data_IF_391425708976
#
_entry.id   IF_391425708976
#
_cell.length_a   1.000
_cell.length_b   1.000
_cell.length_c   1.000
_cell.angle_alpha   90.00
_cell.angle_beta   90.00
_cell.angle_gamma   90.00
#
_symmetry.space_group_name_H-M   'P 1'
#
loop_
_entity.id
_entity.type
_entity.pdbx_description
1 polymer ?
2 non-polymer ?
3 water ?
#
# COMPACT_ATOMS: atom_id res chain seq x y z
N UNK A 4 37.28 22.16 9.46
CA UNK A 4 36.87 20.85 9.99
C UNK A 4 35.48 20.45 9.53
N UNK A 5 35.29 20.02 8.27
CA UNK A 5 33.98 19.64 7.76
C UNK A 5 33.59 18.26 8.30
N UNK A 6 32.32 18.08 8.70
CA UNK A 6 31.80 16.81 9.27
C UNK A 6 31.67 15.76 8.16
N UNK A 7 31.99 14.51 8.48
CA UNK A 7 31.77 13.33 7.60
C UNK A 7 30.33 13.39 7.07
N UNK A 8 30.17 13.49 5.75
CA UNK A 8 28.86 13.41 5.04
C UNK A 8 28.82 12.11 4.23
N UNK A 9 27.63 11.68 3.77
CA UNK A 9 27.52 10.45 2.98
C UNK A 9 28.08 10.61 1.57
N UNK A 10 28.60 9.52 0.97
CA UNK A 10 29.18 9.59 -0.37
C UNK A 10 28.11 9.96 -1.43
N UNK A 11 28.52 10.66 -2.48
CA UNK A 11 27.64 11.07 -3.61
C UNK A 11 28.11 10.32 -4.87
N UNK A 12 27.21 9.59 -5.51
CA UNK A 12 27.48 8.83 -6.75
C UNK A 12 27.93 9.81 -7.83
N UNK A 13 29.11 9.58 -8.47
CA UNK A 13 29.54 10.37 -9.61
C UNK A 13 28.39 10.66 -10.60
N UNK A 14 28.02 11.94 -10.72
CA UNK A 14 26.76 12.40 -11.34
C UNK A 14 26.68 12.04 -12.81
N UNK A 15 25.48 12.14 -13.38
CA UNK A 15 25.22 11.93 -14.83
C UNK A 15 25.03 13.24 -15.56
N UNK A 16 23.83 13.81 -15.52
CA UNK A 16 23.40 14.96 -16.36
C UNK A 16 23.22 16.21 -15.47
N UNK A 17 23.51 17.42 -16.00
CA UNK A 17 23.48 18.64 -15.20
C UNK A 17 22.16 18.97 -14.48
N UNK A 18 21.03 19.05 -15.20
CA UNK A 18 19.71 19.43 -14.63
C UNK A 18 18.87 18.18 -14.34
N UNK A 19 19.33 16.99 -14.77
CA UNK A 19 18.55 15.73 -14.66
C UNK A 19 19.11 14.84 -13.55
N UNK A 20 20.38 15.03 -13.18
CA UNK A 20 21.09 14.16 -12.21
C UNK A 20 21.20 12.73 -12.71
N UNK A 21 20.48 11.80 -12.08
CA UNK A 21 20.53 10.34 -12.40
C UNK A 21 19.15 9.87 -12.89
N UNK A 22 18.17 10.78 -12.96
CA UNK A 22 16.71 10.48 -13.01
C UNK A 22 16.43 9.46 -14.14
N UNK A 23 17.05 9.60 -15.30
CA UNK A 23 16.76 8.70 -16.45
C UNK A 23 17.20 7.26 -16.18
N UNK A 24 18.41 7.08 -15.67
CA UNK A 24 18.98 5.75 -15.33
C UNK A 24 18.17 5.13 -14.19
N UNK A 25 17.85 5.91 -13.16
CA UNK A 25 16.97 5.53 -12.03
C UNK A 25 15.61 5.09 -12.58
N UNK A 26 15.03 5.91 -13.47
CA UNK A 26 13.70 5.70 -14.05
C UNK A 26 13.65 4.43 -14.90
N UNK A 27 14.73 4.13 -15.62
CA UNK A 27 14.90 2.86 -16.38
C UNK A 27 14.52 1.69 -15.47
N UNK A 28 15.16 1.62 -14.30
CA UNK A 28 14.96 0.54 -13.28
C UNK A 28 15.22 1.12 -11.89
N UNK A 29 14.17 1.55 -11.17
CA UNK A 29 14.33 2.15 -9.85
C UNK A 29 15.01 1.20 -8.86
N UNK A 30 14.58 -0.07 -8.86
CA UNK A 30 15.09 -1.12 -7.93
C UNK A 30 16.55 -1.42 -8.25
N UNK A 31 16.83 -1.87 -9.48
CA UNK A 31 18.20 -2.16 -9.97
C UNK A 31 19.12 -0.99 -9.61
N UNK A 32 18.66 0.25 -9.83
CA UNK A 32 19.42 1.49 -9.55
C UNK A 32 19.80 1.54 -8.06
N UNK A 33 18.81 1.41 -7.18
CA UNK A 33 18.97 1.55 -5.70
C UNK A 33 19.84 0.41 -5.17
N UNK A 34 19.61 -0.82 -5.64
CA UNK A 34 20.50 -1.98 -5.38
C UNK A 34 21.93 -1.58 -5.74
N UNK A 35 22.14 -1.08 -6.96
CA UNK A 35 23.45 -0.64 -7.50
C UNK A 35 24.03 0.45 -6.58
N UNK A 36 23.24 1.46 -6.24
CA UNK A 36 23.70 2.61 -5.40
C UNK A 36 24.23 2.07 -4.07
N UNK A 37 23.42 1.28 -3.36
CA UNK A 37 23.79 0.71 -2.04
C UNK A 37 25.06 -0.13 -2.19
N UNK A 38 25.08 -1.05 -3.16
CA UNK A 38 26.18 -2.03 -3.36
C UNK A 38 27.51 -1.30 -3.44
N UNK A 39 27.52 -0.06 -3.97
CA UNK A 39 28.75 0.67 -4.36
C UNK A 39 29.12 1.72 -3.31
N UNK A 40 28.19 2.12 -2.44
CA UNK A 40 28.35 3.30 -1.54
C UNK A 40 27.87 3.00 -0.11
N UNK A 41 27.12 1.90 0.10
CA UNK A 41 26.81 1.35 1.44
C UNK A 41 25.47 1.85 1.97
N UNK A 42 25.36 1.96 3.30
CA UNK A 42 24.08 2.17 4.04
C UNK A 42 23.50 3.56 3.72
N UNK A 43 24.36 4.58 3.66
CA UNK A 43 23.96 5.99 3.40
C UNK A 43 24.67 6.48 2.13
N UNK A 44 23.89 6.84 1.09
CA UNK A 44 24.39 7.05 -0.29
C UNK A 44 23.55 8.12 -0.99
N UNK A 45 24.18 9.24 -1.38
CA UNK A 45 23.51 10.41 -2.00
C UNK A 45 23.55 10.24 -3.52
N UNK A 46 22.43 10.54 -4.18
CA UNK A 46 22.32 10.73 -5.65
C UNK A 46 21.47 11.98 -5.92
N UNK A 47 21.47 12.45 -7.17
CA UNK A 47 20.70 13.68 -7.48
C UNK A 47 19.55 13.41 -8.44
N UNK A 48 18.33 13.74 -8.00
CA UNK A 48 17.09 13.69 -8.81
C UNK A 48 16.74 15.11 -9.26
N UNK A 49 17.00 15.44 -10.53
CA UNK A 49 16.88 16.81 -11.09
C UNK A 49 17.85 17.73 -10.35
N UNK A 50 17.34 18.84 -9.80
CA UNK A 50 18.09 19.78 -8.93
C UNK A 50 18.44 19.08 -7.61
N UNK A 51 17.58 18.16 -7.16
CA UNK A 51 17.46 17.73 -5.74
C UNK A 51 18.47 16.63 -5.41
N UNK A 52 18.83 16.51 -4.13
CA UNK A 52 19.82 15.53 -3.60
C UNK A 52 19.12 14.53 -2.69
N UNK A 53 18.88 13.31 -3.20
CA UNK A 53 18.28 12.18 -2.44
C UNK A 53 19.39 11.43 -1.71
N UNK A 54 19.11 10.90 -0.52
CA UNK A 54 20.04 10.06 0.28
C UNK A 54 19.32 8.76 0.66
N UNK A 55 19.80 7.64 0.13
CA UNK A 55 19.23 6.28 0.34
C UNK A 55 19.71 5.74 1.69
N UNK A 56 18.80 5.58 2.65
CA UNK A 56 19.06 4.88 3.94
C UNK A 56 18.61 3.42 3.82
N UNK A 57 19.56 2.49 3.75
CA UNK A 57 19.32 1.03 3.72
C UNK A 57 20.03 0.39 4.92
N UNK A 58 19.62 -0.82 5.30
CA UNK A 58 20.13 -1.54 6.48
C UNK A 58 19.36 -1.18 7.74
N UNK A 59 19.46 -2.01 8.78
CA UNK A 59 18.72 -1.88 10.05
C UNK A 59 18.99 -0.52 10.68
N UNK A 60 20.27 -0.13 10.80
CA UNK A 60 20.72 1.07 11.55
C UNK A 60 20.14 2.33 10.90
N UNK A 61 20.40 2.51 9.59
CA UNK A 61 20.00 3.71 8.81
C UNK A 61 18.47 3.80 8.70
N UNK A 62 17.80 2.65 8.62
CA UNK A 62 16.32 2.54 8.57
C UNK A 62 15.70 3.08 9.87
N UNK A 63 16.29 2.73 11.02
CA UNK A 63 15.84 3.17 12.37
C UNK A 63 15.87 4.70 12.45
N UNK A 64 16.97 5.31 11.99
CA UNK A 64 17.16 6.78 11.95
C UNK A 64 15.98 7.42 11.19
N UNK A 65 15.50 6.74 10.15
CA UNK A 65 14.46 7.24 9.19
C UNK A 65 13.08 7.19 9.86
N UNK A 66 12.73 6.04 10.42
CA UNK A 66 11.35 5.71 10.89
C UNK A 66 11.10 6.37 12.24
N UNK A 67 12.16 6.78 12.94
CA UNK A 67 12.09 7.23 14.35
C UNK A 67 12.28 8.75 14.43
N UNK A 68 12.74 9.39 13.36
CA UNK A 68 12.87 10.86 13.26
C UNK A 68 11.53 11.50 13.63
N UNK A 69 11.53 12.59 14.42
CA UNK A 69 10.32 13.39 14.62
C UNK A 69 9.78 13.95 13.30
N UNK A 70 8.48 14.25 13.25
CA UNK A 70 7.79 14.87 12.09
C UNK A 70 8.41 16.24 11.80
N UNK A 71 9.25 16.73 12.72
CA UNK A 71 9.86 18.09 12.67
C UNK A 71 11.28 18.00 12.09
N UNK A 72 11.82 16.79 11.93
CA UNK A 72 13.11 16.55 11.23
C UNK A 72 12.82 16.14 9.79
N UNK A 73 12.00 15.10 9.60
CA UNK A 73 11.61 14.55 8.28
C UNK A 73 10.11 14.80 8.04
N UNK A 74 9.79 15.54 6.98
CA UNK A 74 8.38 15.85 6.58
C UNK A 74 8.03 15.01 5.35
N UNK A 75 6.88 14.33 5.39
CA UNK A 75 6.38 13.45 4.31
C UNK A 75 5.54 14.28 3.32
N UNK A 76 5.34 15.56 3.62
CA UNK A 76 4.49 16.48 2.83
C UNK A 76 4.83 16.43 1.34
N UNK A 77 6.08 16.77 0.96
CA UNK A 77 6.44 16.91 -0.45
C UNK A 77 6.24 15.63 -1.28
N UNK A 78 6.48 14.47 -0.67
CA UNK A 78 6.28 13.14 -1.29
C UNK A 78 4.87 13.04 -1.89
N UNK A 79 3.93 13.84 -1.38
CA UNK A 79 2.47 13.68 -1.62
C UNK A 79 1.92 14.86 -2.44
N UNK A 80 2.79 15.77 -2.90
CA UNK A 80 2.37 17.06 -3.51
C UNK A 80 1.53 16.79 -4.77
N UNK A 81 1.78 15.67 -5.44
CA UNK A 81 1.04 15.23 -6.66
C UNK A 81 -0.39 14.84 -6.27
N UNK A 82 -0.59 14.46 -5.00
CA UNK A 82 -1.87 13.88 -4.49
C UNK A 82 -2.77 15.00 -3.97
N UNK A 83 -2.20 16.16 -3.63
CA UNK A 83 -2.88 17.27 -2.92
C UNK A 83 -4.17 17.66 -3.64
N UNK A 84 -4.16 17.81 -5.00
CA UNK A 84 -5.38 18.14 -5.73
C UNK A 84 -6.47 17.07 -5.56
N UNK A 85 -6.08 15.80 -5.43
CA UNK A 85 -7.00 14.64 -5.28
C UNK A 85 -7.51 14.59 -3.83
N UNK A 86 -6.64 14.83 -2.86
CA UNK A 86 -6.94 14.70 -1.40
C UNK A 86 -7.64 15.98 -0.90
N UNK A 87 -7.43 17.09 -1.61
CA UNK A 87 -7.96 18.41 -1.21
C UNK A 87 -6.83 19.25 -0.63
N UNK A 88 -7.07 20.54 -0.46
CA UNK A 88 -6.06 21.47 0.08
C UNK A 88 -6.20 21.50 1.58
N UNK A 89 -5.08 21.43 2.30
CA UNK A 89 -5.11 21.58 3.77
C UNK A 89 -5.92 20.47 4.43
N UNK A 90 -6.14 19.38 3.70
CA UNK A 90 -6.95 18.24 4.22
C UNK A 90 -6.12 17.24 5.02
N UNK A 91 -5.14 16.60 4.38
CA UNK A 91 -4.27 15.64 5.11
C UNK A 91 -2.95 15.65 4.36
N UNK A 92 -1.84 15.89 5.06
CA UNK A 92 -0.41 15.99 4.64
C UNK A 92 -0.09 17.33 3.97
N UNK A 93 -1.08 18.20 3.87
CA UNK A 93 -1.02 19.58 3.32
C UNK A 93 -1.37 20.37 4.56
N UNK A 94 -2.16 19.73 5.42
CA UNK A 94 -2.51 20.26 6.76
C UNK A 94 -1.26 20.44 7.65
N UNK A 95 -1.38 21.33 8.63
CA UNK A 95 -0.32 21.62 9.64
C UNK A 95 0.01 20.32 10.38
N UNK A 96 1.27 20.16 10.79
CA UNK A 96 1.81 18.89 11.36
C UNK A 96 0.83 18.36 12.43
N UNK A 97 0.32 19.24 13.29
CA UNK A 97 -0.52 18.87 14.46
C UNK A 97 -1.91 18.46 13.98
N UNK A 98 -2.47 19.20 13.01
CA UNK A 98 -3.82 18.95 12.44
C UNK A 98 -3.79 17.65 11.64
N UNK A 99 -2.77 17.48 10.79
CA UNK A 99 -2.55 16.24 9.98
C UNK A 99 -2.58 15.02 10.90
N UNK A 100 -1.97 15.12 12.08
CA UNK A 100 -1.71 13.97 12.99
C UNK A 100 -3.03 13.51 13.62
N UNK A 101 -3.94 14.44 13.92
CA UNK A 101 -5.27 14.14 14.50
C UNK A 101 -6.11 13.37 13.46
N UNK A 102 -6.06 13.81 12.21
CA UNK A 102 -6.84 13.20 11.09
C UNK A 102 -6.39 11.75 10.91
N UNK A 103 -5.07 11.53 10.83
CA UNK A 103 -4.44 10.18 10.74
C UNK A 103 -4.89 9.34 11.94
N UNK A 104 -4.86 9.93 13.15
CA UNK A 104 -5.19 9.24 14.43
C UNK A 104 -6.67 8.84 14.44
N UNK A 105 -7.53 9.57 13.72
CA UNK A 105 -8.98 9.26 13.60
C UNK A 105 -9.17 8.02 12.74
N UNK A 106 -8.28 7.80 11.76
CA UNK A 106 -8.33 6.66 10.81
C UNK A 106 -7.96 5.36 11.54
N UNK A 107 -6.96 5.42 12.42
CA UNK A 107 -6.29 4.22 12.99
C UNK A 107 -7.34 3.24 13.52
N UNK A 108 -8.24 3.67 14.44
CA UNK A 108 -9.22 2.74 15.02
C UNK A 108 -10.29 2.30 14.01
N UNK A 109 -10.46 3.04 12.92
CA UNK A 109 -11.37 2.71 11.81
C UNK A 109 -10.89 1.46 11.08
N UNK A 110 -9.58 1.15 11.17
CA UNK A 110 -8.90 0.13 10.34
C UNK A 110 -8.34 -1.00 11.20
N UNK A 111 -8.58 -0.96 12.52
CA UNK A 111 -8.13 -2.00 13.49
C UNK A 111 -9.30 -2.44 14.36
N UNK A 112 -9.12 -3.52 15.14
CA UNK A 112 -9.96 -3.87 16.31
C UNK A 112 -11.41 -4.09 15.88
N UNK A 113 -12.32 -3.28 16.42
CA UNK A 113 -13.78 -3.60 16.54
C UNK A 113 -14.41 -3.80 15.17
N UNK A 114 -14.26 -2.90 14.18
CA UNK A 114 -14.94 -3.08 12.90
C UNK A 114 -14.35 -4.24 12.08
N UNK A 115 -13.21 -4.79 12.50
CA UNK A 115 -12.44 -5.78 11.72
C UNK A 115 -13.32 -7.00 11.43
N UNK A 116 -14.12 -7.44 12.42
CA UNK A 116 -14.99 -8.64 12.28
C UNK A 116 -16.02 -8.39 11.17
N UNK A 117 -16.69 -7.24 11.19
CA UNK A 117 -17.68 -6.81 10.15
C UNK A 117 -17.00 -6.82 8.79
N UNK A 118 -15.87 -6.12 8.67
CA UNK A 118 -15.05 -6.00 7.43
C UNK A 118 -14.81 -7.40 6.85
N UNK A 119 -14.40 -8.36 7.70
CA UNK A 119 -14.18 -9.77 7.33
C UNK A 119 -15.40 -10.30 6.58
N UNK A 120 -16.58 -10.22 7.19
CA UNK A 120 -17.86 -10.76 6.66
C UNK A 120 -18.13 -10.11 5.30
N UNK A 121 -18.02 -8.77 5.22
CA UNK A 121 -18.26 -7.99 3.99
C UNK A 121 -17.32 -8.48 2.87
N UNK A 122 -16.02 -8.51 3.16
CA UNK A 122 -14.95 -8.94 2.20
C UNK A 122 -15.25 -10.36 1.72
N UNK A 123 -15.41 -11.31 2.65
CA UNK A 123 -15.75 -12.73 2.32
C UNK A 123 -16.98 -12.72 1.42
N UNK A 124 -18.06 -12.06 1.85
CA UNK A 124 -19.36 -11.99 1.15
C UNK A 124 -19.15 -11.47 -0.28
N UNK A 125 -18.33 -10.43 -0.44
CA UNK A 125 -18.11 -9.72 -1.73
C UNK A 125 -17.43 -10.66 -2.73
N UNK A 126 -16.53 -11.52 -2.27
CA UNK A 126 -15.79 -12.49 -3.13
C UNK A 126 -16.72 -13.65 -3.48
N UNK A 127 -17.36 -14.25 -2.47
CA UNK A 127 -18.41 -15.29 -2.63
C UNK A 127 -19.41 -14.80 -3.69
N UNK A 128 -19.87 -13.55 -3.55
CA UNK A 128 -20.84 -12.90 -4.47
C UNK A 128 -20.36 -13.03 -5.92
N UNK A 129 -19.22 -12.40 -6.24
CA UNK A 129 -18.71 -12.26 -7.64
C UNK A 129 -18.37 -13.64 -8.21
N UNK A 130 -18.01 -14.60 -7.36
CA UNK A 130 -17.54 -15.94 -7.78
C UNK A 130 -18.70 -16.74 -8.41
N UNK A 131 -19.94 -16.36 -8.12
CA UNK A 131 -21.16 -17.02 -8.65
C UNK A 131 -21.37 -16.61 -10.11
N UNK A 132 -20.65 -15.58 -10.58
CA UNK A 132 -20.76 -15.01 -11.95
C UNK A 132 -19.88 -15.81 -12.91
N UNK A 133 -19.09 -16.75 -12.40
CA UNK A 133 -17.95 -17.38 -13.13
C UNK A 133 -18.43 -18.62 -13.89
N UNK A 134 -18.01 -18.74 -15.15
CA UNK A 134 -18.11 -20.00 -15.95
C UNK A 134 -17.45 -21.13 -15.15
N UNK A 135 -17.71 -22.39 -15.54
CA UNK A 135 -17.15 -23.60 -14.87
C UNK A 135 -15.63 -23.52 -14.91
N UNK A 136 -15.07 -23.14 -16.06
CA UNK A 136 -13.61 -22.96 -16.29
C UNK A 136 -13.39 -21.77 -17.24
N UNK A 137 -12.17 -21.24 -17.29
CA UNK A 137 -11.80 -20.15 -18.20
C UNK A 137 -10.44 -19.56 -17.89
N UNK A 138 -10.04 -18.55 -18.66
CA UNK A 138 -8.75 -17.82 -18.55
C UNK A 138 -9.04 -16.35 -18.17
N UNK A 139 -8.42 -15.87 -17.10
CA UNK A 139 -8.58 -14.47 -16.58
C UNK A 139 -7.21 -13.82 -16.43
N UNK A 140 -7.17 -12.48 -16.39
CA UNK A 140 -5.95 -11.68 -16.06
C UNK A 140 -5.93 -11.43 -14.55
N UNK A 141 -5.04 -12.12 -13.83
CA UNK A 141 -5.03 -12.21 -12.35
C UNK A 141 -4.99 -10.79 -11.75
N UNK A 142 -4.21 -9.89 -12.36
CA UNK A 142 -3.98 -8.52 -11.83
C UNK A 142 -5.28 -7.73 -11.87
N UNK A 143 -6.01 -7.80 -12.98
CA UNK A 143 -7.34 -7.14 -13.15
C UNK A 143 -8.32 -7.68 -12.10
N UNK A 144 -8.33 -9.00 -11.89
CA UNK A 144 -9.27 -9.66 -10.95
C UNK A 144 -9.08 -9.07 -9.54
N UNK A 145 -7.84 -9.00 -9.06
CA UNK A 145 -7.50 -8.59 -7.68
C UNK A 145 -7.72 -7.07 -7.52
N UNK A 146 -7.60 -6.31 -8.61
CA UNK A 146 -7.82 -4.84 -8.61
C UNK A 146 -9.33 -4.56 -8.46
N UNK A 147 -10.15 -5.29 -9.22
CA UNK A 147 -11.63 -5.25 -9.11
C UNK A 147 -12.03 -5.66 -7.69
N UNK A 148 -11.65 -6.86 -7.27
CA UNK A 148 -12.03 -7.47 -5.98
C UNK A 148 -11.67 -6.51 -4.84
N UNK A 149 -10.50 -5.87 -4.93
CA UNK A 149 -9.93 -5.01 -3.86
C UNK A 149 -10.72 -3.70 -3.78
N UNK A 150 -11.08 -3.11 -4.93
CA UNK A 150 -11.80 -1.80 -4.99
C UNK A 150 -13.22 -2.00 -4.45
N UNK A 151 -13.83 -3.17 -4.70
CA UNK A 151 -15.20 -3.53 -4.24
C UNK A 151 -15.20 -3.68 -2.71
N UNK A 152 -14.31 -4.52 -2.19
CA UNK A 152 -14.19 -4.84 -0.74
C UNK A 152 -13.76 -3.59 0.03
N UNK A 153 -12.75 -2.87 -0.47
CA UNK A 153 -12.28 -1.58 0.08
C UNK A 153 -13.46 -0.63 0.26
N UNK A 154 -14.10 -0.25 -0.86
CA UNK A 154 -15.11 0.83 -0.94
C UNK A 154 -16.32 0.47 -0.07
N UNK A 155 -16.71 -0.81 -0.06
CA UNK A 155 -17.82 -1.32 0.79
C UNK A 155 -17.47 -1.13 2.27
N UNK A 156 -16.21 -1.38 2.65
CA UNK A 156 -15.73 -1.35 4.06
C UNK A 156 -15.42 0.09 4.47
N UNK A 157 -14.99 0.93 3.53
CA UNK A 157 -14.44 2.29 3.82
C UNK A 157 -15.54 3.35 3.62
N UNK A 158 -16.35 3.20 2.56
CA UNK A 158 -17.39 4.18 2.18
C UNK A 158 -18.76 3.70 2.68
N UNK A 159 -19.16 2.49 2.27
CA UNK A 159 -20.43 1.87 2.68
C UNK A 159 -21.19 1.31 1.48
N UNK A 160 -22.27 0.57 1.74
CA UNK A 160 -23.07 -0.15 0.73
C UNK A 160 -23.57 0.82 -0.35
N UNK A 161 -23.81 2.08 0.02
CA UNK A 161 -24.28 3.14 -0.91
C UNK A 161 -23.41 3.12 -2.18
N UNK A 162 -22.09 3.03 -2.02
CA UNK A 162 -21.10 3.19 -3.12
C UNK A 162 -20.93 1.87 -3.88
N UNK A 163 -21.45 0.77 -3.32
CA UNK A 163 -21.42 -0.57 -3.96
C UNK A 163 -22.66 -0.74 -4.85
N UNK A 164 -23.80 -0.20 -4.43
CA UNK A 164 -25.11 -0.39 -5.11
C UNK A 164 -25.50 0.89 -5.86
N UNK A 165 -26.07 1.87 -5.15
CA UNK A 165 -26.78 3.04 -5.72
C UNK A 165 -25.79 3.93 -6.48
N UNK A 166 -24.58 4.10 -5.94
CA UNK A 166 -23.55 5.03 -6.49
C UNK A 166 -22.43 4.23 -7.16
N UNK A 167 -22.67 2.95 -7.44
CA UNK A 167 -21.70 2.01 -8.05
C UNK A 167 -21.06 2.64 -9.29
N UNK A 168 -21.84 2.77 -10.37
CA UNK A 168 -21.37 3.22 -11.71
C UNK A 168 -20.83 4.66 -11.61
N UNK A 169 -21.52 5.52 -10.84
CA UNK A 169 -21.10 6.94 -10.64
C UNK A 169 -19.71 6.96 -10.00
N UNK A 170 -19.55 6.30 -8.85
CA UNK A 170 -18.28 6.28 -8.07
C UNK A 170 -17.16 5.71 -8.94
N UNK A 171 -17.41 4.56 -9.57
CA UNK A 171 -16.45 3.83 -10.45
C UNK A 171 -15.74 4.84 -11.34
N UNK A 172 -16.50 5.72 -12.01
CA UNK A 172 -16.00 6.70 -12.99
C UNK A 172 -15.25 7.83 -12.32
N UNK A 173 -15.70 8.26 -11.13
CA UNK A 173 -15.03 9.32 -10.32
C UNK A 173 -13.63 8.82 -9.97
N UNK A 174 -13.52 7.59 -9.45
CA UNK A 174 -12.24 6.97 -9.01
C UNK A 174 -11.26 6.92 -10.18
N UNK A 175 -11.75 6.52 -11.36
CA UNK A 175 -10.97 6.49 -12.62
C UNK A 175 -10.39 7.89 -12.87
N UNK A 176 -11.25 8.90 -12.98
CA UNK A 176 -10.87 10.31 -13.29
C UNK A 176 -9.89 10.80 -12.21
N UNK A 177 -10.14 10.43 -10.94
CA UNK A 177 -9.25 10.73 -9.79
C UNK A 177 -7.88 10.06 -10.03
N UNK A 178 -7.90 8.75 -10.29
CA UNK A 178 -6.69 7.92 -10.55
C UNK A 178 -5.91 8.51 -11.72
N UNK A 179 -6.60 8.83 -12.81
CA UNK A 179 -6.02 9.32 -14.10
C UNK A 179 -5.31 10.66 -13.86
N UNK A 180 -5.66 11.36 -12.78
CA UNK A 180 -5.11 12.69 -12.44
C UNK A 180 -3.73 12.58 -11.82
N UNK A 181 -3.26 11.35 -11.56
CA UNK A 181 -1.90 11.07 -11.01
C UNK A 181 -0.90 11.08 -12.17
N UNK A 182 -0.50 12.27 -12.61
CA UNK A 182 0.46 12.50 -13.73
C UNK A 182 1.68 13.23 -13.19
N UNK A 183 2.91 12.76 -13.51
CA UNK A 183 4.12 13.25 -12.86
C UNK A 183 4.40 14.76 -12.99
N UNK A 184 3.72 15.45 -13.91
CA UNK A 184 3.79 16.95 -13.99
C UNK A 184 3.09 17.53 -12.77
N UNK A 185 1.96 16.93 -12.37
CA UNK A 185 1.24 17.23 -11.12
C UNK A 185 2.09 16.74 -9.93
N UNK A 186 2.88 15.69 -10.12
CA UNK A 186 3.78 15.10 -9.09
C UNK A 186 4.88 16.11 -8.73
N UNK A 187 5.43 16.79 -9.74
CA UNK A 187 6.23 18.04 -9.55
C UNK A 187 5.34 19.02 -8.79
N UNK A 188 4.02 18.97 -9.04
CA UNK A 188 2.98 19.86 -8.46
C UNK A 188 3.25 21.30 -8.87
N UNK A 189 3.82 21.54 -10.07
CA UNK A 189 4.26 22.87 -10.46
C UNK A 189 3.11 23.66 -11.08
N UNK A 190 2.43 23.08 -12.08
CA UNK A 190 1.23 23.65 -12.74
C UNK A 190 0.09 22.62 -12.67
N UNK A 191 -1.04 23.00 -12.06
CA UNK A 191 -2.20 22.11 -11.80
C UNK A 191 -3.06 21.94 -13.04
N UNK A 192 -3.21 22.98 -13.92
CA UNK A 192 -4.16 22.91 -15.05
C UNK A 192 -3.76 22.06 -16.27
N UNK A 193 -4.76 21.39 -16.86
CA UNK A 193 -4.65 20.51 -18.06
C UNK A 193 -6.05 19.93 -18.35
N UNK A 194 -6.29 19.24 -19.48
CA UNK A 194 -7.59 18.62 -19.73
C UNK A 194 -7.91 17.48 -18.75
N UNK A 195 -6.95 16.58 -18.51
CA UNK A 195 -7.11 15.40 -17.60
C UNK A 195 -7.19 15.89 -16.15
N UNK A 196 -6.56 17.04 -15.86
CA UNK A 196 -6.44 17.62 -14.49
C UNK A 196 -7.79 18.17 -14.05
N UNK A 197 -8.54 18.78 -14.97
CA UNK A 197 -9.90 19.33 -14.70
C UNK A 197 -10.88 18.17 -14.47
N UNK A 198 -10.75 17.11 -15.26
CA UNK A 198 -11.58 15.88 -15.15
C UNK A 198 -11.31 15.22 -13.80
N UNK A 199 -10.07 15.35 -13.30
CA UNK A 199 -9.66 14.97 -11.92
C UNK A 199 -10.38 15.88 -10.91
N UNK A 200 -10.27 17.21 -11.09
CA UNK A 200 -10.79 18.23 -10.15
C UNK A 200 -12.32 18.13 -10.09
N UNK A 201 -12.99 18.02 -11.24
CA UNK A 201 -14.45 17.80 -11.36
C UNK A 201 -14.84 16.58 -10.53
N UNK A 202 -14.01 15.53 -10.56
CA UNK A 202 -14.25 14.23 -9.89
C UNK A 202 -14.31 14.41 -8.38
N UNK A 203 -13.32 15.12 -7.80
CA UNK A 203 -13.24 15.33 -6.33
C UNK A 203 -14.44 16.15 -5.86
N UNK A 204 -14.83 17.19 -6.62
CA UNK A 204 -16.01 18.05 -6.31
C UNK A 204 -17.25 17.16 -6.21
N UNK A 205 -17.47 16.29 -7.19
CA UNK A 205 -18.71 15.46 -7.28
C UNK A 205 -18.72 14.44 -6.14
N UNK A 206 -17.55 13.97 -5.71
CA UNK A 206 -17.43 12.98 -4.60
C UNK A 206 -17.79 13.66 -3.28
N UNK A 207 -17.25 14.87 -3.04
CA UNK A 207 -17.57 15.69 -1.84
C UNK A 207 -19.07 15.97 -1.80
N UNK A 208 -19.69 16.18 -2.97
CA UNK A 208 -21.17 16.34 -3.10
C UNK A 208 -21.85 15.06 -2.62
N UNK A 209 -21.44 13.92 -3.15
CA UNK A 209 -22.04 12.58 -2.85
C UNK A 209 -21.88 12.28 -1.35
N UNK A 210 -20.73 12.65 -0.78
CA UNK A 210 -20.43 12.41 0.67
C UNK A 210 -21.47 13.16 1.52
N UNK A 211 -21.52 14.49 1.38
CA UNK A 211 -22.43 15.38 2.17
C UNK A 211 -23.87 14.84 2.10
N UNK A 212 -24.31 14.46 0.89
CA UNK A 212 -25.66 13.90 0.65
C UNK A 212 -25.89 12.71 1.59
N UNK A 213 -24.89 11.83 1.69
CA UNK A 213 -24.98 10.55 2.45
C UNK A 213 -24.88 10.86 3.95
N UNK A 214 -23.98 11.79 4.32
CA UNK A 214 -23.91 12.36 5.70
C UNK A 214 -25.33 12.76 6.12
N UNK A 215 -26.00 13.57 5.30
CA UNK A 215 -27.33 14.15 5.58
C UNK A 215 -28.39 13.04 5.55
N UNK A 216 -28.26 12.08 4.63
CA UNK A 216 -29.26 11.01 4.41
C UNK A 216 -29.15 9.96 5.52
N UNK A 217 -27.93 9.74 6.03
CA UNK A 217 -27.64 8.78 7.13
C UNK A 217 -27.96 9.42 8.49
N UNK A 218 -28.21 10.73 8.50
CA UNK A 218 -28.47 11.51 9.74
C UNK A 218 -29.99 11.65 9.95
N UNK A 219 -30.74 12.03 8.92
CA UNK A 219 -32.22 12.12 9.01
C UNK A 219 -32.78 10.70 9.13
N UNK A 220 -32.23 9.75 8.37
CA UNK A 220 -32.40 8.30 8.64
C UNK A 220 -31.46 7.93 9.79
N UNK A 221 -31.83 6.95 10.61
CA UNK A 221 -30.99 6.52 11.76
C UNK A 221 -30.26 5.23 11.38
N UNK A 222 -29.86 5.11 10.12
CA UNK A 222 -28.84 4.14 9.64
C UNK A 222 -27.55 4.33 10.44
N UNK A 223 -27.03 3.25 11.02
CA UNK A 223 -25.67 3.22 11.62
C UNK A 223 -24.93 1.98 11.09
N UNK A 224 -24.28 2.11 9.93
CA UNK A 224 -23.43 1.07 9.30
C UNK A 224 -22.01 1.15 9.87
N UNK A 225 -21.25 0.06 9.78
CA UNK A 225 -19.84 -0.04 10.18
C UNK A 225 -18.96 0.18 8.94
N UNK A 226 -18.42 1.40 8.80
CA UNK A 226 -17.46 1.77 7.72
C UNK A 226 -16.62 2.96 8.21
N UNK A 227 -15.50 3.23 7.55
CA UNK A 227 -14.53 4.28 7.95
C UNK A 227 -15.24 5.64 7.87
N UNK A 228 -16.03 5.84 6.82
CA UNK A 228 -16.89 7.03 6.60
C UNK A 228 -17.70 7.31 7.87
N UNK A 229 -18.44 6.31 8.35
CA UNK A 229 -19.33 6.43 9.54
C UNK A 229 -18.52 6.86 10.76
N UNK A 230 -17.30 6.33 10.90
CA UNK A 230 -16.42 6.56 12.07
C UNK A 230 -15.77 7.95 11.98
N UNK A 231 -15.56 8.44 10.75
CA UNK A 231 -15.01 9.80 10.49
C UNK A 231 -16.11 10.83 10.76
N UNK A 232 -17.37 10.48 10.50
CA UNK A 232 -18.55 11.31 10.84
C UNK A 232 -18.60 11.48 12.36
N UNK A 233 -18.38 10.38 13.09
CA UNK A 233 -18.58 10.29 14.57
C UNK A 233 -17.33 10.79 15.30
N UNK A 234 -16.16 10.74 14.65
CA UNK A 234 -14.89 11.29 15.16
C UNK A 234 -15.07 12.78 15.45
N UNK A 235 -14.14 13.37 16.20
CA UNK A 235 -14.03 14.83 16.42
C UNK A 235 -12.60 15.19 16.85
N UNK A 236 -12.11 16.35 16.43
CA UNK A 236 -10.82 16.94 16.89
C UNK A 236 -10.84 17.06 18.41
N UNK A 237 -9.67 17.36 19.01
CA UNK A 237 -9.54 17.60 20.47
C UNK A 237 -10.32 18.86 20.83
N UNK A 238 -10.45 19.79 19.87
CA UNK A 238 -11.35 20.98 19.92
C UNK A 238 -12.73 20.57 20.45
N UNK A 239 -13.24 19.42 20.00
CA UNK A 239 -14.67 19.08 20.00
C UNK A 239 -15.31 19.38 18.66
N UNK A 240 -14.66 20.24 17.86
CA UNK A 240 -15.06 20.57 16.47
C UNK A 240 -15.07 19.31 15.62
N UNK A 241 -15.85 19.31 14.54
CA UNK A 241 -16.13 18.10 13.70
C UNK A 241 -15.36 18.21 12.39
N UNK A 242 -15.28 17.10 11.65
CA UNK A 242 -14.70 17.05 10.28
C UNK A 242 -15.72 17.65 9.30
N UNK A 243 -15.25 18.48 8.38
CA UNK A 243 -16.03 19.03 7.24
C UNK A 243 -16.02 18.01 6.11
N UNK A 244 -17.09 17.94 5.29
CA UNK A 244 -17.14 17.01 4.16
C UNK A 244 -15.95 17.13 3.20
N UNK A 245 -15.29 18.29 3.17
CA UNK A 245 -14.00 18.49 2.46
C UNK A 245 -12.97 17.50 3.01
N UNK A 246 -12.76 17.54 4.34
CA UNK A 246 -11.80 16.67 5.06
C UNK A 246 -12.22 15.20 4.92
N UNK A 247 -13.46 14.87 5.29
CA UNK A 247 -13.97 13.47 5.26
C UNK A 247 -13.76 12.89 3.85
N UNK A 248 -14.02 13.68 2.81
CA UNK A 248 -13.85 13.25 1.39
C UNK A 248 -12.36 13.02 1.12
N UNK A 249 -11.51 13.95 1.58
CA UNK A 249 -10.04 13.89 1.42
C UNK A 249 -9.44 12.64 2.06
N UNK A 250 -9.86 12.32 3.29
CA UNK A 250 -9.28 11.23 4.10
C UNK A 250 -9.71 9.87 3.52
N UNK A 251 -10.96 9.77 3.07
CA UNK A 251 -11.52 8.51 2.51
C UNK A 251 -10.80 8.17 1.20
N UNK A 252 -10.52 9.17 0.36
CA UNK A 252 -9.79 8.96 -0.92
C UNK A 252 -8.35 8.54 -0.64
N UNK A 253 -7.68 9.25 0.27
CA UNK A 253 -6.31 8.92 0.72
C UNK A 253 -6.26 7.45 1.14
N UNK A 254 -7.21 7.02 1.97
CA UNK A 254 -7.30 5.64 2.52
C UNK A 254 -7.45 4.63 1.36
N UNK A 255 -8.29 4.95 0.38
CA UNK A 255 -8.61 4.03 -0.76
C UNK A 255 -7.37 3.90 -1.67
N UNK A 256 -6.69 5.01 -1.95
CA UNK A 256 -5.45 5.05 -2.78
C UNK A 256 -4.32 4.33 -2.03
N UNK A 257 -4.25 4.53 -0.72
CA UNK A 257 -3.20 3.94 0.16
C UNK A 257 -3.31 2.41 0.14
N UNK A 258 -4.52 1.89 -0.08
CA UNK A 258 -4.87 0.47 0.19
C UNK A 258 -5.14 -0.34 -1.07
N UNK A 259 -5.42 0.31 -2.20
CA UNK A 259 -5.98 -0.36 -3.41
C UNK A 259 -4.89 -1.19 -4.11
N UNK A 260 -3.98 -0.53 -4.81
CA UNK A 260 -2.95 -1.18 -5.69
C UNK A 260 -1.96 -1.95 -4.82
N UNK A 261 -1.71 -1.46 -3.60
CA UNK A 261 -0.86 -2.12 -2.57
C UNK A 261 -1.43 -3.52 -2.27
N UNK A 262 -2.71 -3.60 -1.91
CA UNK A 262 -3.42 -4.88 -1.61
C UNK A 262 -3.55 -5.72 -2.88
N UNK A 263 -4.06 -5.12 -3.97
CA UNK A 263 -4.41 -5.82 -5.22
C UNK A 263 -3.17 -6.49 -5.81
N UNK A 264 -2.05 -5.77 -5.85
CA UNK A 264 -0.75 -6.26 -6.33
C UNK A 264 -0.25 -7.42 -5.49
N UNK A 265 -0.36 -7.29 -4.16
CA UNK A 265 0.14 -8.28 -3.18
C UNK A 265 -0.67 -9.59 -3.28
N UNK A 266 -2.00 -9.49 -3.38
CA UNK A 266 -2.90 -10.67 -3.54
C UNK A 266 -2.51 -11.42 -4.82
N UNK A 267 -2.21 -10.67 -5.90
CA UNK A 267 -1.72 -11.22 -7.18
C UNK A 267 -0.45 -12.03 -6.94
N UNK A 268 0.51 -11.44 -6.21
CA UNK A 268 1.85 -12.04 -5.97
C UNK A 268 1.73 -13.26 -5.06
N UNK A 269 0.82 -13.21 -4.07
CA UNK A 269 0.61 -14.34 -3.13
C UNK A 269 0.09 -15.54 -3.93
N UNK A 270 -0.77 -15.30 -4.93
CA UNK A 270 -1.34 -16.36 -5.80
C UNK A 270 -0.28 -16.85 -6.78
N UNK A 271 0.44 -15.93 -7.43
CA UNK A 271 1.55 -16.26 -8.39
C UNK A 271 2.59 -17.12 -7.66
N UNK A 272 3.10 -16.64 -6.52
CA UNK A 272 4.17 -17.33 -5.75
C UNK A 272 3.68 -18.71 -5.32
N UNK A 273 2.40 -18.84 -4.96
CA UNK A 273 1.79 -20.14 -4.52
C UNK A 273 1.66 -21.08 -5.73
N UNK A 274 1.51 -20.51 -6.94
CA UNK A 274 1.20 -21.28 -8.16
C UNK A 274 2.50 -21.76 -8.85
N UNK A 275 3.64 -21.17 -8.50
CA UNK A 275 4.98 -21.62 -9.01
C UNK A 275 5.75 -22.34 -7.89
N UNK A 276 5.07 -22.77 -6.83
CA UNK A 276 5.70 -23.48 -5.67
C UNK A 276 4.70 -24.44 -5.06
N UNK A 277 4.41 -25.58 -5.74
CA UNK A 277 3.36 -26.50 -5.32
C UNK A 277 3.51 -26.89 -3.83
N UNK A 278 4.76 -27.07 -3.42
CA UNK A 278 5.20 -27.22 -2.01
C UNK A 278 4.32 -26.37 -1.09
N UNK A 279 4.15 -25.09 -1.43
CA UNK A 279 3.53 -24.05 -0.55
C UNK A 279 2.04 -23.94 -0.86
N UNK A 280 1.63 -24.18 -2.12
CA UNK A 280 0.21 -24.31 -2.49
C UNK A 280 -0.44 -25.38 -1.59
N UNK A 281 0.28 -26.47 -1.31
CA UNK A 281 -0.23 -27.61 -0.51
C UNK A 281 -0.33 -27.20 0.96
N UNK A 282 0.72 -26.54 1.48
CA UNK A 282 0.77 -26.08 2.90
C UNK A 282 -0.40 -25.11 3.13
N UNK A 283 -0.67 -24.23 2.17
CA UNK A 283 -1.75 -23.20 2.27
C UNK A 283 -3.11 -23.88 2.07
N UNK A 284 -3.24 -24.71 1.03
CA UNK A 284 -4.51 -25.45 0.72
C UNK A 284 -4.90 -26.32 1.91
N UNK A 285 -3.93 -27.03 2.49
CA UNK A 285 -4.13 -27.91 3.67
C UNK A 285 -4.65 -27.06 4.84
N UNK A 286 -4.12 -25.84 4.99
CA UNK A 286 -4.47 -24.91 6.09
C UNK A 286 -5.93 -24.45 5.91
N UNK A 287 -6.31 -24.06 4.70
CA UNK A 287 -7.68 -23.59 4.33
C UNK A 287 -8.68 -24.72 4.56
N UNK A 288 -8.45 -25.89 3.93
CA UNK A 288 -9.33 -27.09 4.03
C UNK A 288 -9.52 -27.45 5.50
N UNK A 289 -8.45 -27.38 6.30
CA UNK A 289 -8.47 -27.54 7.77
C UNK A 289 -9.38 -26.47 8.38
N UNK A 290 -9.24 -25.21 7.93
CA UNK A 290 -10.00 -24.04 8.45
C UNK A 290 -11.50 -24.29 8.28
N UNK A 291 -11.91 -24.85 7.13
CA UNK A 291 -13.33 -25.09 6.79
C UNK A 291 -13.88 -26.24 7.65
N UNK A 292 -13.10 -27.31 7.82
CA UNK A 292 -13.51 -28.54 8.55
C UNK A 292 -13.46 -28.26 10.06
N UNK A 293 -13.05 -27.05 10.46
CA UNK A 293 -12.97 -26.62 11.89
C UNK A 293 -13.87 -25.41 12.14
N UNK A 294 -14.47 -24.85 11.08
CA UNK A 294 -15.28 -23.60 11.15
C UNK A 294 -16.47 -23.67 10.19
N UNK A 295 -16.36 -24.45 9.12
CA UNK A 295 -17.45 -24.70 8.16
C UNK A 295 -17.80 -23.46 7.35
N UNK A 296 -17.13 -22.34 7.65
CA UNK A 296 -17.27 -21.03 6.96
C UNK A 296 -16.01 -20.21 7.22
N UNK A 297 -15.69 -19.25 6.35
CA UNK A 297 -14.60 -18.26 6.57
C UNK A 297 -15.11 -17.18 7.53
N UNK A 298 -14.42 -17.02 8.66
CA UNK A 298 -14.90 -16.36 9.89
C UNK A 298 -13.75 -15.50 10.44
N UNK A 299 -14.07 -14.33 10.99
CA UNK A 299 -13.06 -13.40 11.54
C UNK A 299 -12.08 -14.18 12.42
N UNK A 300 -12.60 -15.04 13.30
CA UNK A 300 -11.80 -15.82 14.28
C UNK A 300 -10.84 -16.75 13.54
N UNK A 301 -11.28 -17.33 12.42
CA UNK A 301 -10.52 -18.32 11.62
C UNK A 301 -9.39 -17.62 10.85
N UNK A 302 -9.68 -16.45 10.27
CA UNK A 302 -8.71 -15.63 9.49
C UNK A 302 -7.52 -15.25 10.39
N UNK A 303 -7.76 -15.10 11.69
CA UNK A 303 -6.78 -14.58 12.67
C UNK A 303 -5.57 -15.51 12.76
N UNK A 304 -5.80 -16.82 12.75
CA UNK A 304 -4.76 -17.85 13.01
C UNK A 304 -4.62 -18.74 11.77
N UNK A 305 -4.02 -18.19 10.71
CA UNK A 305 -3.61 -18.92 9.48
C UNK A 305 -2.11 -18.78 9.31
N UNK A 306 -1.30 -19.44 10.16
CA UNK A 306 0.14 -19.18 10.22
C UNK A 306 0.84 -19.42 8.87
N UNK A 307 0.56 -20.55 8.22
CA UNK A 307 1.10 -20.91 6.87
C UNK A 307 0.95 -19.69 5.94
N UNK A 308 -0.26 -19.15 5.83
CA UNK A 308 -0.62 -18.12 4.83
C UNK A 308 -0.04 -16.77 5.26
N UNK A 309 -0.12 -16.44 6.55
CA UNK A 309 0.50 -15.20 7.10
C UNK A 309 1.97 -15.17 6.68
N UNK A 310 2.67 -16.30 6.86
CA UNK A 310 4.11 -16.44 6.58
C UNK A 310 4.36 -16.25 5.08
N UNK A 311 3.50 -16.81 4.23
CA UNK A 311 3.59 -16.66 2.74
C UNK A 311 3.43 -15.17 2.40
N UNK A 312 2.38 -14.51 2.91
CA UNK A 312 2.10 -13.07 2.65
C UNK A 312 3.32 -12.25 3.08
N UNK A 313 3.90 -12.59 4.22
CA UNK A 313 5.07 -11.88 4.81
C UNK A 313 6.27 -11.98 3.87
N UNK A 314 6.51 -13.17 3.30
CA UNK A 314 7.65 -13.42 2.37
C UNK A 314 7.38 -12.69 1.05
N UNK A 315 6.14 -12.74 0.56
CA UNK A 315 5.71 -12.03 -0.68
C UNK A 315 5.98 -10.53 -0.52
N UNK A 316 5.71 -9.99 0.68
CA UNK A 316 5.91 -8.55 0.98
C UNK A 316 7.41 -8.26 1.15
N UNK A 317 8.20 -9.25 1.56
CA UNK A 317 9.69 -9.10 1.63
C UNK A 317 10.22 -8.98 0.19
N UNK A 318 9.86 -9.92 -0.68
CA UNK A 318 10.37 -10.02 -2.08
C UNK A 318 9.66 -9.01 -2.99
N UNK A 319 8.45 -8.56 -2.63
CA UNK A 319 7.60 -7.70 -3.48
C UNK A 319 6.89 -6.64 -2.66
N UNK A 320 7.62 -5.71 -1.99
CA UNK A 320 7.00 -4.53 -1.41
C UNK A 320 6.48 -3.56 -2.47
N UNK A 321 5.17 -3.23 -2.48
CA UNK A 321 4.59 -2.41 -3.53
C UNK A 321 5.10 -0.96 -3.52
N UNK A 322 5.54 -0.46 -2.36
CA UNK A 322 6.16 0.88 -2.20
C UNK A 322 7.65 0.70 -1.89
N UNK A 323 8.51 1.19 -2.79
CA UNK A 323 9.97 0.85 -2.84
C UNK A 323 10.81 2.12 -2.62
N UNK A 324 10.20 3.31 -2.74
CA UNK A 324 10.81 4.59 -2.32
C UNK A 324 9.85 5.31 -1.36
N UNK A 325 10.23 5.42 -0.08
CA UNK A 325 9.56 6.26 0.94
C UNK A 325 10.36 7.54 1.16
N UNK A 326 9.90 8.67 0.61
CA UNK A 326 10.69 9.93 0.54
C UNK A 326 10.31 10.86 1.69
N UNK A 327 11.28 11.65 2.16
CA UNK A 327 11.13 12.71 3.20
C UNK A 327 12.04 13.89 2.85
N UNK A 328 11.59 15.11 3.14
CA UNK A 328 12.44 16.32 3.15
C UNK A 328 13.10 16.44 4.53
N UNK A 329 14.42 16.63 4.56
CA UNK A 329 15.20 17.02 5.78
C UNK A 329 15.03 18.53 5.98
N UNK A 330 14.37 18.93 7.07
CA UNK A 330 14.11 20.35 7.43
C UNK A 330 14.90 20.69 8.69
N UNK A 331 15.79 19.78 9.10
CA UNK A 331 16.70 19.93 10.26
C UNK A 331 17.89 18.99 10.05
N UNK A 332 19.10 19.44 10.38
CA UNK A 332 20.32 18.58 10.37
C UNK A 332 20.09 17.44 11.36
N UNK A 333 19.96 16.21 10.87
CA UNK A 333 20.06 14.97 11.68
C UNK A 333 21.21 14.11 11.12
N UNK A 334 21.72 13.21 11.95
CA UNK A 334 22.97 12.44 11.68
C UNK A 334 22.62 10.94 11.65
N UNK A 335 22.98 10.26 10.55
CA UNK A 335 22.74 8.81 10.35
C UNK A 335 24.09 8.08 10.30
N UNK A 336 24.32 7.18 11.25
CA UNK A 336 25.52 6.29 11.30
C UNK A 336 26.79 7.14 11.16
N UNK A 337 26.83 8.31 11.80
CA UNK A 337 28.01 9.18 11.86
C UNK A 337 27.97 10.29 10.83
N UNK A 338 27.39 10.01 9.65
CA UNK A 338 27.33 10.95 8.50
C UNK A 338 26.20 11.96 8.74
N UNK A 339 26.51 13.25 8.55
CA UNK A 339 25.58 14.38 8.80
C UNK A 339 24.79 14.69 7.52
N UNK A 340 23.46 14.66 7.59
CA UNK A 340 22.54 14.92 6.45
C UNK A 340 21.96 16.32 6.59
N UNK A 341 22.37 17.24 5.70
CA UNK A 341 22.06 18.68 5.76
C UNK A 341 20.56 18.90 5.58
N UNK A 342 19.97 19.81 6.35
CA UNK A 342 18.61 20.35 6.14
C UNK A 342 18.51 20.87 4.70
N UNK A 343 17.30 20.83 4.11
CA UNK A 343 17.07 21.19 2.71
C UNK A 343 17.17 19.98 1.80
N UNK A 344 17.91 18.95 2.23
CA UNK A 344 18.15 17.71 1.46
C UNK A 344 16.93 16.78 1.57
N UNK A 345 16.93 15.70 0.78
CA UNK A 345 15.92 14.63 0.80
C UNK A 345 16.55 13.31 1.26
N UNK A 346 15.83 12.58 2.10
CA UNK A 346 16.17 11.20 2.56
C UNK A 346 15.05 10.27 2.09
N UNK A 347 15.30 8.96 2.02
CA UNK A 347 14.28 7.94 1.62
C UNK A 347 14.71 6.54 2.05
N UNK A 348 13.74 5.73 2.47
CA UNK A 348 13.89 4.29 2.75
C UNK A 348 13.56 3.51 1.48
N UNK A 349 14.13 2.30 1.32
CA UNK A 349 13.95 1.42 0.15
C UNK A 349 13.71 0.00 0.62
N UNK A 350 12.46 -0.36 0.98
CA UNK A 350 12.14 -1.71 1.43
C UNK A 350 12.69 -2.81 0.51
N UNK A 351 12.59 -2.64 -0.81
CA UNK A 351 12.97 -3.65 -1.82
C UNK A 351 14.47 -3.96 -1.72
N UNK A 352 15.27 -2.99 -1.26
CA UNK A 352 16.76 -3.10 -1.13
C UNK A 352 17.10 -3.73 0.22
N UNK A 353 16.65 -3.12 1.32
CA UNK A 353 16.96 -3.57 2.71
C UNK A 353 16.53 -5.02 2.87
N UNK A 354 15.49 -5.46 2.16
CA UNK A 354 14.89 -6.82 2.28
C UNK A 354 15.81 -7.86 1.67
N UNK A 355 16.85 -7.43 0.94
CA UNK A 355 17.82 -8.35 0.28
C UNK A 355 19.23 -8.20 0.88
N UNK A 356 19.35 -7.56 2.05
CA UNK A 356 20.63 -7.50 2.81
C UNK A 356 20.87 -8.87 3.43
N UNK A 357 21.94 -9.59 3.03
CA UNK A 357 22.14 -10.98 3.42
C UNK A 357 22.32 -11.14 4.95
N UNK A 358 22.83 -10.10 5.61
CA UNK A 358 23.09 -10.09 7.08
C UNK A 358 21.75 -10.11 7.83
N UNK A 359 20.66 -9.63 7.20
CA UNK A 359 19.30 -9.62 7.78
C UNK A 359 18.51 -10.83 7.29
N UNK A 360 18.59 -11.13 5.99
CA UNK A 360 17.80 -12.19 5.31
C UNK A 360 18.75 -13.16 4.62
N UNK A 361 19.36 -14.08 5.39
CA UNK A 361 20.26 -15.10 4.84
C UNK A 361 19.69 -15.73 3.56
N UNK A 362 20.45 -15.67 2.47
CA UNK A 362 20.02 -16.11 1.11
C UNK A 362 18.85 -15.23 0.67
N UNK A 363 19.07 -13.91 0.50
CA UNK A 363 17.98 -12.95 0.36
C UNK A 363 17.07 -13.23 -0.83
N UNK A 364 17.60 -13.83 -1.90
CA UNK A 364 16.89 -14.01 -3.20
C UNK A 364 15.97 -15.24 -3.13
N UNK A 365 16.15 -16.11 -2.13
CA UNK A 365 15.35 -17.35 -1.96
C UNK A 365 14.01 -16.99 -1.29
N UNK A 366 12.90 -17.45 -1.86
CA UNK A 366 11.54 -17.39 -1.27
C UNK A 366 11.39 -18.50 -0.23
N UNK A 367 11.28 -18.12 1.05
CA UNK A 367 11.13 -19.08 2.18
C UNK A 367 10.28 -18.44 3.29
N UNK A 368 9.00 -18.83 3.40
CA UNK A 368 8.12 -18.29 4.44
C UNK A 368 8.57 -18.63 5.87
N UNK A 369 9.36 -19.70 6.03
CA UNK A 369 9.74 -20.26 7.35
C UNK A 369 10.74 -19.33 8.03
N UNK A 370 11.11 -18.22 7.37
CA UNK A 370 11.88 -17.11 7.98
C UNK A 370 11.10 -16.54 9.17
N UNK A 371 9.77 -16.66 9.14
CA UNK A 371 8.83 -15.87 9.99
C UNK A 371 8.14 -16.79 11.01
N UNK A 372 8.73 -17.95 11.26
CA UNK A 372 8.37 -18.85 12.40
C UNK A 372 9.05 -18.32 13.65
N UNK A 373 8.80 -18.92 14.84
CA UNK A 373 9.30 -18.39 16.11
C UNK A 373 10.81 -18.11 16.13
N UNK A 374 11.60 -18.87 15.35
CA UNK A 374 13.02 -18.58 15.04
C UNK A 374 13.09 -17.69 13.79
N UNK A 375 12.86 -16.39 13.97
CA UNK A 375 12.35 -15.47 12.92
C UNK A 375 13.48 -14.56 12.41
N UNK A 376 13.16 -13.77 11.37
CA UNK A 376 14.04 -12.75 10.76
C UNK A 376 13.26 -11.45 10.53
N UNK A 377 12.03 -11.38 11.06
CA UNK A 377 11.14 -10.19 10.93
C UNK A 377 10.95 -9.53 12.30
N UNK A 378 10.95 -10.32 13.37
CA UNK A 378 10.71 -9.86 14.77
C UNK A 378 11.97 -9.17 15.28
N UNK A 379 12.97 -9.96 15.66
CA UNK A 379 14.11 -9.56 16.54
C UNK A 379 14.85 -8.35 15.93
N UNK A 380 14.42 -7.90 14.74
CA UNK A 380 14.83 -6.59 14.16
C UNK A 380 13.60 -5.95 13.49
N UNK A 381 13.27 -4.72 13.89
CA UNK A 381 11.96 -4.07 13.57
C UNK A 381 12.13 -3.16 12.34
N UNK A 382 13.37 -2.81 11.99
CA UNK A 382 13.70 -1.90 10.86
C UNK A 382 14.52 -2.65 9.81
N UNK A 383 14.42 -3.98 9.82
CA UNK A 383 14.82 -4.84 8.69
C UNK A 383 13.69 -4.99 7.70
N UNK A 384 12.86 -6.02 7.91
CA UNK A 384 11.51 -6.15 7.31
C UNK A 384 10.72 -4.87 7.58
N UNK A 385 10.33 -4.15 6.52
CA UNK A 385 9.75 -2.78 6.60
C UNK A 385 8.82 -2.55 5.39
N UNK A 386 8.08 -3.58 4.99
CA UNK A 386 7.17 -3.54 3.81
C UNK A 386 6.03 -2.56 4.09
N UNK A 387 5.67 -2.39 5.36
CA UNK A 387 4.56 -1.51 5.83
C UNK A 387 5.12 -0.20 6.39
N UNK A 388 6.36 0.13 6.02
CA UNK A 388 7.13 1.24 6.64
C UNK A 388 7.37 0.96 8.12
N UNK A 389 7.46 2.01 8.93
CA UNK A 389 7.72 1.90 10.38
C UNK A 389 7.61 3.22 11.09
N UNK A 390 7.70 3.20 12.42
CA UNK A 390 7.71 4.39 13.29
C UNK A 390 6.35 5.03 13.38
N UNK A 391 6.31 6.34 13.63
CA UNK A 391 5.07 7.10 13.95
C UNK A 391 4.10 7.01 12.76
N UNK A 392 4.62 6.90 11.53
CA UNK A 392 3.84 7.01 10.27
C UNK A 392 3.85 5.69 9.50
N UNK A 393 3.89 4.57 10.23
CA UNK A 393 3.69 3.20 9.71
C UNK A 393 2.22 3.05 9.28
N UNK A 394 1.97 2.17 8.30
CA UNK A 394 0.63 1.86 7.73
C UNK A 394 -0.41 1.72 8.85
N UNK A 395 -1.54 2.43 8.74
CA UNK A 395 -2.68 2.36 9.69
C UNK A 395 -3.48 1.08 9.43
N UNK A 396 -3.39 0.56 8.20
CA UNK A 396 -4.25 -0.52 7.69
C UNK A 396 -3.46 -1.76 7.30
N UNK A 397 -2.33 -1.99 7.97
CA UNK A 397 -1.57 -3.28 7.85
C UNK A 397 -2.48 -4.42 8.30
N UNK A 398 -3.26 -4.21 9.36
CA UNK A 398 -4.21 -5.21 9.92
C UNK A 398 -5.33 -5.46 8.90
N UNK A 399 -5.93 -4.39 8.37
CA UNK A 399 -6.98 -4.46 7.32
C UNK A 399 -6.45 -5.25 6.11
N UNK A 400 -5.28 -4.84 5.59
CA UNK A 400 -4.61 -5.44 4.42
C UNK A 400 -4.46 -6.96 4.62
N UNK A 401 -4.00 -7.38 5.80
CA UNK A 401 -3.70 -8.81 6.10
C UNK A 401 -4.99 -9.63 6.02
N UNK A 402 -6.08 -9.13 6.61
CA UNK A 402 -7.41 -9.81 6.62
C UNK A 402 -8.00 -9.79 5.21
N UNK A 403 -7.96 -8.64 4.53
CA UNK A 403 -8.43 -8.49 3.13
C UNK A 403 -7.82 -9.60 2.28
N UNK A 404 -6.49 -9.77 2.35
CA UNK A 404 -5.72 -10.70 1.47
C UNK A 404 -5.97 -12.15 1.91
N UNK A 405 -5.98 -12.41 3.21
CA UNK A 405 -6.23 -13.77 3.77
C UNK A 405 -7.64 -14.24 3.35
N UNK A 406 -8.63 -13.34 3.41
CA UNK A 406 -10.04 -13.59 3.02
C UNK A 406 -10.11 -13.96 1.54
N UNK A 407 -9.61 -13.07 0.66
CA UNK A 407 -9.70 -13.22 -0.81
C UNK A 407 -9.06 -14.56 -1.21
N UNK A 408 -7.87 -14.85 -0.68
CA UNK A 408 -7.07 -16.07 -1.03
C UNK A 408 -7.84 -17.30 -0.54
N UNK A 409 -8.21 -17.33 0.74
CA UNK A 409 -9.06 -18.39 1.35
C UNK A 409 -10.21 -18.78 0.40
N UNK A 410 -11.02 -17.79 0.01
CA UNK A 410 -12.27 -18.01 -0.78
C UNK A 410 -11.89 -18.51 -2.17
N UNK A 411 -11.05 -17.75 -2.89
CA UNK A 411 -10.59 -18.09 -4.27
C UNK A 411 -10.09 -19.54 -4.27
N UNK A 412 -9.19 -19.88 -3.35
CA UNK A 412 -8.44 -21.17 -3.34
C UNK A 412 -9.40 -22.31 -2.99
N UNK A 413 -10.46 -22.02 -2.23
CA UNK A 413 -11.40 -23.03 -1.70
C UNK A 413 -12.40 -23.43 -2.80
N UNK A 414 -12.80 -22.48 -3.63
CA UNK A 414 -13.85 -22.67 -4.67
C UNK A 414 -13.20 -23.07 -5.99
N UNK A 415 -11.94 -22.68 -6.22
CA UNK A 415 -11.30 -22.71 -7.56
C UNK A 415 -9.89 -23.33 -7.51
N UNK A 416 -9.56 -24.05 -8.58
CA UNK A 416 -8.18 -24.51 -8.91
C UNK A 416 -7.60 -23.61 -10.00
N UNK A 417 -6.39 -23.08 -9.78
CA UNK A 417 -5.68 -22.16 -10.70
C UNK A 417 -4.39 -22.81 -11.19
N UNK A 418 -3.93 -22.38 -12.36
CA UNK A 418 -2.60 -22.71 -12.92
C UNK A 418 -2.18 -21.57 -13.86
N UNK A 419 -0.88 -21.25 -13.88
CA UNK A 419 -0.34 -20.09 -14.64
C UNK A 419 -0.52 -20.36 -16.14
N UNK A 420 -0.87 -19.31 -16.91
CA UNK A 420 -1.09 -19.36 -18.37
C UNK A 420 0.26 -19.43 -19.08
N UNK A 421 1.26 -18.68 -18.59
CA UNK A 421 2.61 -18.54 -19.18
C UNK A 421 3.64 -19.23 -18.28
N UNK A 422 4.91 -19.21 -18.70
CA UNK A 422 6.06 -19.84 -18.02
C UNK A 422 6.26 -19.20 -16.65
N UNK A 423 6.59 -20.00 -15.61
CA UNK A 423 6.64 -19.51 -14.24
C UNK A 423 7.57 -18.31 -14.06
N UNK A 424 8.71 -18.32 -14.74
CA UNK A 424 9.81 -17.33 -14.55
C UNK A 424 9.47 -16.03 -15.29
N UNK A 425 8.44 -16.05 -16.14
CA UNK A 425 8.04 -14.93 -17.03
C UNK A 425 7.30 -13.86 -16.21
N UNK A 426 6.77 -14.23 -15.04
CA UNK A 426 6.02 -13.33 -14.11
C UNK A 426 7.02 -12.51 -13.31
N UNK A 427 7.18 -11.23 -13.68
CA UNK A 427 8.18 -10.30 -13.12
C UNK A 427 7.46 -9.08 -12.53
N UNK A 428 8.08 -8.41 -11.55
CA UNK A 428 7.67 -7.06 -11.08
C UNK A 428 7.83 -6.06 -12.22
N UNK A 429 6.96 -5.05 -12.27
CA UNK A 429 7.08 -3.90 -13.20
C UNK A 429 7.47 -2.66 -12.37
N UNK A 430 8.78 -2.49 -12.10
CA UNK A 430 9.32 -1.51 -11.13
C UNK A 430 9.09 -0.09 -11.65
N UNK A 431 8.57 0.04 -12.87
CA UNK A 431 8.39 1.33 -13.57
C UNK A 431 7.00 1.91 -13.26
N UNK A 432 6.28 1.28 -12.32
CA UNK A 432 4.94 1.75 -11.85
C UNK A 432 5.11 2.47 -10.51
N UNK A 433 4.21 3.42 -10.22
CA UNK A 433 4.23 4.23 -8.97
C UNK A 433 4.03 3.32 -7.75
N UNK A 434 3.06 2.40 -7.85
CA UNK A 434 2.90 1.23 -6.95
C UNK A 434 3.32 -0.01 -7.74
N UNK A 435 4.35 -0.74 -7.26
CA UNK A 435 4.93 -1.91 -7.99
C UNK A 435 3.97 -3.09 -7.88
N UNK A 436 3.51 -3.60 -9.02
CA UNK A 436 2.72 -4.85 -9.14
C UNK A 436 3.45 -5.77 -10.12
N UNK A 437 2.96 -7.01 -10.33
CA UNK A 437 3.41 -7.82 -11.46
C UNK A 437 3.13 -7.10 -12.79
N UNK A 438 3.72 -7.61 -13.89
CA UNK A 438 3.56 -7.08 -15.26
C UNK A 438 2.09 -7.14 -15.67
N UNK A 439 1.65 -6.19 -16.51
CA UNK A 439 0.22 -5.97 -16.86
C UNK A 439 -0.39 -7.22 -17.49
N UNK A 440 0.24 -7.84 -18.51
CA UNK A 440 -0.31 -9.08 -19.09
C UNK A 440 0.01 -10.29 -18.22
N UNK A 441 -0.85 -10.55 -17.22
CA UNK A 441 -0.62 -11.50 -16.10
C UNK A 441 -1.74 -12.52 -16.04
N UNK A 442 -1.82 -13.41 -17.04
CA UNK A 442 -2.97 -14.31 -17.29
C UNK A 442 -2.84 -15.56 -16.42
N UNK A 443 -3.97 -16.20 -16.14
CA UNK A 443 -4.10 -17.35 -15.19
C UNK A 443 -5.34 -18.15 -15.58
N UNK A 444 -5.34 -19.45 -15.31
CA UNK A 444 -6.46 -20.37 -15.68
C UNK A 444 -7.16 -20.83 -14.40
N UNK A 445 -8.49 -20.82 -14.41
CA UNK A 445 -9.34 -21.27 -13.29
C UNK A 445 -10.25 -22.41 -13.76
N UNK A 446 -10.66 -23.26 -12.83
CA UNK A 446 -11.65 -24.36 -13.02
C UNK A 446 -12.20 -24.73 -11.64
N UNK A 447 -13.53 -24.73 -11.48
CA UNK A 447 -14.23 -24.99 -10.19
C UNK A 447 -13.58 -26.21 -9.51
N UNK A 448 -13.27 -26.10 -8.22
CA UNK A 448 -12.51 -27.12 -7.45
C UNK A 448 -13.34 -28.40 -7.38
N UNK A 449 -12.66 -29.56 -7.35
CA UNK A 449 -13.27 -30.91 -7.53
C UNK A 449 -14.19 -30.88 -8.75
#
# INVERSE_FOLDING_TARGET
>A
MSHPPSNTPPVKPGGLPLLGHILEFGKNPHAFLMALRHEFGDVAEFRMFHQRMVLLTGSQASEAFYRAPDEVLDQGPAYRIMTPIFGRGVVFDARIERKNQQLQMLMPALRDKPMRTYSEIIVAEVEAMLRDWKDAGTIDLLELTKELTIYTSSHCLLGAEFRHELNTEFAGIYRDLEMGIQPIAYVFPNLPLPVFKRRDQARVRLQELVTQIMERRARSQERSTNVFQMLIDASYDDGSKLTPHEITGMLIATIFAGHHTSSGTTAWVLIELLRRPEYLRRVRAEIDALFETHGRVTFESLRQMPQLENVIKEVLRLHPPLILLMRKVMKDFEVQGMRIEAGKFVCAAPSVTHRIPELFPNPELFDPDRYTPERAEDKDLYGWQAFGGGRHKCSGNAFAMFQIKAIVCVLLRNYEFELAAAPESYRDDYRKMVVEPASPCLIRYRRRD
#
